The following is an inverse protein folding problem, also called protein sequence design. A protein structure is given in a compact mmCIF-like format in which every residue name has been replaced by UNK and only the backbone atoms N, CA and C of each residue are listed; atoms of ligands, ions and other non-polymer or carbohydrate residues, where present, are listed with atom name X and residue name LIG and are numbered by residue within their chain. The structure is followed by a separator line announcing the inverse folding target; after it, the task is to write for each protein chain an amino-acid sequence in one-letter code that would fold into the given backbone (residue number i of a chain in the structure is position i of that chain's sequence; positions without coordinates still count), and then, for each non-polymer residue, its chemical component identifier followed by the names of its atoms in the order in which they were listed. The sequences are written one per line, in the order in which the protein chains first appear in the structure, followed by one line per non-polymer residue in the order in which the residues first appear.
data_IF_306310581168
#
_entry.id   IF_306310581168
#
_cell.length_a   1.000
_cell.length_b   1.000
_cell.length_c   1.000
_cell.angle_alpha   90.00
_cell.angle_beta   90.00
_cell.angle_gamma   90.00
#
_symmetry.space_group_name_H-M   'P 1'
#
loop_
_entity.id
_entity.type
_entity.pdbx_description
1 polymer ?
#
# COMPACT_ATOMS: atom_id res chain seq x y z
N UNK A 1 -31.30 26.42 -12.55
CA UNK A 1 -31.26 26.06 -11.22
C UNK A 1 -30.28 25.22 -10.83
N UNK A 2 -29.27 25.68 -10.46
CA UNK A 2 -26.96 24.89 -10.14
C UNK A 2 -27.86 23.45 -10.34
N UNK A 3 -27.21 22.56 -10.59
CA UNK A 3 -26.43 21.24 -10.55
C UNK A 3 -25.42 21.44 -10.17
N UNK A 4 -25.51 21.89 -8.48
CA UNK A 4 -23.69 21.49 -7.89
C UNK A 4 -23.51 20.35 -7.82
N UNK A 5 -22.35 19.46 -8.66
CA UNK A 5 -21.28 18.63 -8.54
C UNK A 5 -20.73 18.81 -7.15
N UNK A 6 -21.82 17.71 -6.21
CA UNK A 6 -21.25 17.32 -4.73
C UNK A 6 -20.99 16.05 -4.86
N UNK A 7 -19.93 15.87 -6.22
CA UNK A 7 -18.91 14.50 -6.00
C UNK A 7 -18.08 14.53 -5.56
N UNK A 8 -17.82 15.34 -4.72
CA UNK A 8 -16.16 15.18 -3.70
C UNK A 8 -16.57 14.53 -2.14
N UNK A 9 -17.59 14.53 -1.45
CA UNK A 9 -17.49 14.86 -0.09
C UNK A 9 -18.44 12.85 0.46
N UNK A 10 -19.54 13.02 -0.41
CA UNK A 10 -20.36 11.77 0.06
C UNK A 10 -19.30 10.27 -0.47
N UNK A 11 -17.75 10.49 -1.37
CA UNK A 11 -17.04 8.92 -1.50
C UNK A 11 -16.19 8.99 0.00
N UNK A 12 -15.70 10.11 0.13
CA UNK A 12 -15.27 9.98 1.72
C UNK A 12 -15.59 9.38 2.65
N UNK A 13 -17.18 9.91 3.00
CA UNK A 13 -17.80 9.36 4.13
C UNK A 13 -18.03 7.70 3.86
N UNK A 14 -18.82 7.27 2.70
CA UNK A 14 -19.14 6.12 2.35
C UNK A 14 -17.43 5.07 2.88
N UNK A 15 -16.46 5.48 1.97
CA UNK A 15 -15.16 5.35 2.31
C UNK A 15 -14.49 4.71 3.59
N UNK A 16 -14.52 5.85 4.13
CA UNK A 16 -14.47 6.15 6.17
C UNK A 16 -15.53 6.00 6.86
N UNK A 17 -16.50 5.29 6.63
CA UNK A 17 -17.67 4.90 7.40
C UNK A 17 -17.31 4.00 8.59
N UNK A 18 -16.54 2.57 8.01
CA UNK A 18 -16.78 1.84 9.59
C UNK A 18 -15.19 2.28 10.41
N UNK A 19 -14.57 3.26 9.82
CA UNK A 19 -13.42 4.13 10.76
C UNK A 19 -14.17 5.00 11.54
N UNK A 20 -14.98 5.65 10.80
CA UNK A 20 -15.77 6.65 11.69
C UNK A 20 -16.59 6.03 13.09
N UNK A 21 -16.95 5.12 12.25
CA UNK A 21 -18.00 4.03 13.32
C UNK A 21 -16.72 3.57 14.84
N UNK A 22 -15.79 3.44 14.02
CA UNK A 22 -15.11 2.66 15.56
C UNK A 22 -14.23 4.28 16.58
N UNK A 23 -13.96 5.22 15.98
CA UNK A 23 -13.15 5.92 16.42
C UNK A 23 -14.05 7.43 16.85
N UNK A 24 -15.33 7.56 16.32
CA UNK A 24 -16.33 8.56 16.28
C UNK A 24 -16.07 10.09 15.14
N UNK A 25 -16.92 10.25 14.76
CA UNK A 25 -16.49 11.50 13.49
C UNK A 25 -15.44 12.47 14.01
N UNK A 26 -15.47 12.84 15.42
CA UNK A 26 -14.64 13.63 15.74
C UNK A 26 -12.92 13.49 15.56
N UNK A 27 -13.04 12.14 16.33
CA UNK A 27 -11.74 11.42 16.34
C UNK A 27 -11.36 11.57 14.59
N UNK A 28 -12.16 11.01 14.17
CA UNK A 28 -11.42 10.52 12.71
C UNK A 28 -11.21 12.23 11.80
N UNK A 29 -11.97 12.96 11.94
CA UNK A 29 -11.89 14.71 11.39
C UNK A 29 -10.16 14.91 11.62
N UNK A 30 -10.12 14.95 13.27
CA UNK A 30 -8.82 15.28 13.61
C UNK A 30 -7.47 14.14 13.10
N UNK A 31 -7.33 12.87 12.99
CA UNK A 31 -6.24 12.21 11.88
C UNK A 31 -7.01 12.77 10.63
N UNK A 32 -7.92 13.42 9.81
CA UNK A 32 -7.70 13.59 8.38
C UNK A 32 -7.05 15.26 8.16
N UNK A 33 -7.33 15.53 9.64
CA UNK A 33 -6.20 17.07 9.76
C UNK A 33 -5.01 16.83 10.06
N UNK A 34 -4.46 16.03 9.65
CA UNK A 34 -3.37 15.57 10.81
C UNK A 34 -1.88 15.35 9.26
N UNK A 35 -0.83 16.05 9.58
CA UNK A 35 0.17 15.47 8.84
C UNK A 35 1.30 14.61 9.36
N UNK A 36 1.24 13.79 9.01
CA UNK A 36 1.91 12.53 9.61
C UNK A 36 4.05 12.49 9.33
N UNK A 37 4.39 12.73 9.77
CA UNK A 37 6.19 12.77 9.51
C UNK A 37 6.78 11.13 9.87
N UNK A 38 6.96 10.43 8.82
CA UNK A 38 7.79 9.31 8.92
C UNK A 38 9.21 9.35 8.77
N UNK A 39 10.49 8.91 9.66
CA UNK A 39 11.23 9.04 9.68
C UNK A 39 11.89 7.57 9.99
N UNK A 40 12.58 6.83 9.28
CA UNK A 40 13.21 5.50 9.45
C UNK A 40 13.94 4.95 8.10
N UNK A 41 14.55 4.06 7.95
CA UNK A 41 14.94 3.12 7.15
C UNK A 41 14.13 3.53 5.63
N UNK A 42 14.53 4.15 4.70
CA UNK A 42 13.47 3.70 3.20
C UNK A 42 12.99 2.40 3.20
N UNK A 43 14.18 1.96 2.88
CA UNK A 43 13.76 0.08 2.21
C UNK A 43 12.74 -0.89 3.84
N UNK A 44 12.84 -0.24 4.67
CA UNK A 44 12.10 -0.96 6.29
C UNK A 44 10.76 -1.70 5.56
N UNK A 45 10.54 -2.88 5.96
CA UNK A 45 8.85 -3.57 5.96
C UNK A 45 8.39 -2.58 6.94
N UNK A 46 8.76 -2.07 8.06
CA UNK A 46 8.08 -1.11 9.00
C UNK A 46 7.51 -0.16 8.54
N UNK A 47 8.69 0.29 7.92
CA UNK A 47 8.34 2.04 7.20
C UNK A 47 7.30 1.57 6.52
N UNK A 48 7.31 0.87 5.09
CA UNK A 48 6.07 1.11 4.49
C UNK A 48 4.71 0.38 4.92
N UNK A 49 4.67 -0.32 6.18
CA UNK A 49 3.49 -0.94 7.14
C UNK A 49 2.79 0.50 7.62
N UNK A 50 3.60 1.16 8.29
CA UNK A 50 3.08 2.42 8.91
C UNK A 50 2.69 3.61 7.63
N UNK A 51 3.36 3.39 7.04
CA UNK A 51 2.95 4.43 5.65
C UNK A 51 1.82 4.10 5.12
N UNK A 52 1.60 2.69 4.96
CA UNK A 52 -0.14 2.27 4.29
C UNK A 52 -0.86 2.65 5.17
N UNK A 53 -0.31 2.05 6.34
CA UNK A 53 -2.06 2.25 7.71
C UNK A 53 -2.03 3.57 7.92
N UNK A 54 -1.08 4.37 7.62
CA UNK A 54 -1.16 5.87 7.67
C UNK A 54 -2.37 6.84 7.09
N UNK A 55 -2.18 6.11 5.62
CA UNK A 55 -2.91 6.50 4.20
C UNK A 55 -4.20 5.70 4.24
N UNK A 56 -4.05 4.39 4.46
CA UNK A 56 -5.46 4.06 4.76
C UNK A 56 -6.35 4.44 6.14
N UNK A 57 -5.86 5.39 7.22
CA UNK A 57 -6.52 5.86 7.99
C UNK A 57 -6.93 7.16 7.39
N UNK A 58 -6.16 7.62 6.64
CA UNK A 58 -7.04 9.08 5.72
C UNK A 58 -6.50 10.25 6.41
N UNK A 59 -5.15 10.29 6.85
CA UNK A 59 -4.42 11.21 6.90
C UNK A 59 -4.06 12.61 6.25
N UNK A 60 -3.57 13.49 6.27
CA UNK A 60 -4.32 15.03 5.47
C UNK A 60 -2.88 14.84 4.52
N UNK A 61 -1.61 14.13 5.14
CA UNK A 61 -0.52 14.25 4.48
C UNK A 61 0.43 13.05 5.46
N UNK A 62 1.39 12.67 4.25
CA UNK A 62 2.45 11.69 4.88
C UNK A 62 3.87 12.45 4.39
N UNK A 63 4.71 12.30 5.00
CA UNK A 63 6.04 12.92 4.79
C UNK A 63 7.53 11.63 5.21
N UNK A 64 7.53 11.46 4.24
CA UNK A 64 8.55 10.65 4.47
C UNK A 64 10.22 11.11 4.35
N UNK A 65 10.91 11.06 5.66
CA UNK A 65 12.36 11.25 5.61
C UNK A 65 12.94 10.38 4.80
N UNK A 66 13.64 10.23 4.07
CA UNK A 66 14.92 9.63 3.58
C UNK A 66 16.14 9.64 3.43
N UNK A 67 17.27 8.98 3.45
CA UNK A 67 18.52 9.41 3.44
C UNK A 67 18.93 8.89 2.12
N UNK A 68 19.63 9.81 1.19
CA UNK A 68 19.68 9.92 -0.12
C UNK A 68 20.19 8.92 -0.68
N UNK A 69 21.10 7.38 0.39
CA UNK A 69 21.81 6.41 0.23
C UNK A 69 21.10 5.41 -0.20
N UNK A 70 19.64 5.49 -1.15
CA UNK A 70 18.69 4.29 -1.49
C UNK A 70 19.61 4.20 -3.26
N UNK A 71 20.44 2.80 -2.84
CA UNK A 71 21.07 2.19 -3.90
C UNK A 71 20.31 1.42 -4.76
N UNK A 72 20.16 1.94 -6.10
CA UNK A 72 18.48 1.11 -7.18
C UNK A 72 18.68 -0.31 -7.44
N UNK A 73 19.75 -0.78 -6.43
CA UNK A 73 19.83 -2.41 -7.03
C UNK A 73 18.13 -2.74 -6.34
N UNK A 74 17.28 -2.50 -6.75
CA UNK A 74 16.02 -3.47 -6.86
C UNK A 74 15.84 -4.29 -8.20
N UNK A 75 16.49 -5.53 -7.98
CA UNK A 75 16.59 -6.48 -8.89
C UNK A 75 14.60 -7.20 -8.65
N UNK A 76 13.72 -6.55 -9.18
CA UNK A 76 12.54 -7.15 -9.05
C UNK A 76 12.20 -9.02 -9.65
N UNK A 77 12.79 -9.49 -8.71
CA UNK A 77 12.95 -11.55 -8.71
C UNK A 77 11.19 -11.31 -7.95
N UNK A 78 10.17 -11.25 -8.69
CA UNK A 78 9.12 -11.34 -8.36
C UNK A 78 9.02 -13.09 -8.81
N UNK A 79 9.28 -13.79 -7.92
CA UNK A 79 9.63 -15.13 -8.48
C UNK A 79 8.39 -15.53 -7.78
N UNK A 80 7.17 -15.33 -9.00
CA UNK A 80 5.98 -16.00 -8.90
C UNK A 80 5.79 -16.73 -10.16
N UNK A 81 6.69 -17.81 -10.60
CA UNK A 81 6.89 -19.03 -11.24
C UNK A 81 5.47 -20.16 -10.81
N UNK A 82 4.52 -19.65 -10.03
CA UNK A 82 3.40 -20.86 -10.12
C UNK A 82 2.23 -20.68 -11.28
N UNK A 83 3.39 -21.50 -12.41
CA UNK A 83 2.87 -21.54 -14.00
C UNK A 83 2.42 -22.78 -13.87
N UNK A 84 1.58 -23.33 -13.45
CA UNK A 84 0.67 -24.79 -13.42
C UNK A 84 0.60 -25.35 -14.43
N UNK A 85 1.19 -24.70 -16.11
CA UNK A 85 1.22 -25.51 -17.38
C UNK A 85 1.41 -26.81 -17.38
N UNK A 86 1.11 -27.42 -18.30
CA UNK A 86 1.84 -29.25 -18.17
C UNK A 86 3.02 -29.25 -19.56
N UNK A 87 3.68 -27.65 -19.89
CA UNK A 87 4.83 -28.03 -19.90
C UNK A 87 5.63 -27.38 -18.91
N UNK A 88 5.89 -27.09 -18.05
CA UNK A 88 6.76 -27.38 -16.32
C UNK A 88 6.66 -28.39 -16.35
N UNK A 89 6.02 -29.44 -16.74
CA UNK A 89 5.91 -31.00 -15.48
C UNK A 89 6.64 -31.99 -16.96
N UNK A 90 7.14 -31.23 -17.94
CA UNK A 90 8.02 -31.90 -19.07
C UNK A 90 9.34 -31.54 -18.98
N UNK A 91 9.62 -30.26 -18.88
CA UNK A 91 10.99 -30.24 -18.69
C UNK A 91 11.20 -30.06 -17.47
N UNK A 92 10.91 -31.09 -15.92
CA UNK A 92 10.80 -31.39 -14.86
C UNK A 92 11.87 -32.82 -15.19
N UNK A 93 10.80 -33.55 -15.91
CA UNK A 93 11.22 -34.94 -16.35
C UNK A 93 12.18 -34.98 -17.36
N UNK A 94 12.46 -34.36 -17.99
CA UNK A 94 14.41 -34.28 -19.29
C UNK A 94 15.16 -34.30 -18.48
N UNK A 95 14.89 -33.34 -17.06
CA UNK A 95 16.38 -33.37 -16.35
C UNK A 95 16.55 -34.59 -15.44
N UNK A 96 15.59 -35.31 -15.09
CA UNK A 96 15.84 -36.65 -14.51
C UNK A 96 16.80 -37.89 -15.44
N UNK A 97 16.62 -37.62 -16.71
CA UNK A 97 17.26 -38.72 -17.54
C UNK A 97 18.63 -38.26 -18.12
N UNK A 98 19.14 -36.89 -17.50
CA UNK A 98 20.49 -36.61 -18.27
C UNK A 98 21.18 -36.73 -16.76
N UNK A 99 21.09 -37.62 -16.83
CA UNK A 99 22.59 -38.40 -15.41
C UNK A 99 22.93 -40.07 -15.28
#
# INVERSE_FOLDING_TARGET
DDDDDKEGDDGDEERYSRQVYALGARAHGLVRSCTALLDGPPRSGLTYELGKNLALSGVGGIVIVADDDIDDDWDGDNDNDNDDSPAAASKALGKLHAR
#
